data_IF_865160398756
#
_entry.id   IF_865160398756
#
_cell.length_a   1.000
_cell.length_b   1.000
_cell.length_c   1.000
_cell.angle_alpha   90.00
_cell.angle_beta   90.00
_cell.angle_gamma   90.00
#
_symmetry.space_group_name_H-M   'P 1'
#
loop_
_entity.id
_entity.type
_entity.pdbx_description
1 polymer ?
#
# COMPACT_ATOMS: atom_id res chain seq x y z
N UNK A 1 90.75 -0.05 -71.30
CA UNK A 1 90.11 0.39 -70.19
C UNK A 1 88.21 -0.44 -69.75
N UNK A 2 88.15 -0.97 -70.46
CA UNK A 2 87.03 -2.04 -70.53
C UNK A 2 86.63 -2.60 -69.34
N UNK A 3 87.66 -3.21 -68.99
CA UNK A 3 87.85 -4.55 -68.47
C UNK A 3 88.19 -4.20 -66.29
N UNK A 4 88.56 -2.94 -66.00
CA UNK A 4 88.39 -2.62 -64.38
C UNK A 4 87.60 -2.17 -64.07
N UNK A 5 86.75 -1.54 -64.72
CA UNK A 5 84.60 -1.20 -64.44
C UNK A 5 84.27 -1.92 -63.58
N UNK A 6 84.42 -3.32 -63.79
CA UNK A 6 83.68 -4.81 -63.27
C UNK A 6 84.21 -5.26 -62.04
N UNK A 7 85.43 -5.11 -62.23
CA UNK A 7 86.04 -5.53 -60.63
C UNK A 7 85.80 -4.42 -59.60
N UNK A 8 85.98 -3.16 -59.81
CA UNK A 8 85.71 -1.84 -58.93
C UNK A 8 84.26 -1.86 -58.37
N UNK A 9 83.13 -2.63 -59.11
CA UNK A 9 81.92 -2.64 -58.98
C UNK A 9 81.88 -3.70 -58.08
N UNK A 10 82.71 -5.06 -58.72
CA UNK A 10 82.10 -5.85 -57.62
C UNK A 10 83.02 -5.88 -55.94
N UNK A 11 84.09 -5.06 -56.23
CA UNK A 11 84.58 -4.97 -54.73
C UNK A 11 83.72 -3.92 -53.77
N UNK A 12 82.82 -2.71 -54.56
CA UNK A 12 82.12 -2.15 -53.85
C UNK A 12 80.96 -3.00 -53.69
N UNK A 13 80.47 -3.77 -54.30
CA UNK A 13 79.18 -4.35 -53.99
C UNK A 13 79.04 -5.65 -52.89
N UNK A 14 80.92 -5.89 -52.33
CA UNK A 14 81.13 -7.23 -51.64
C UNK A 14 81.21 -6.23 -49.99
N UNK A 15 81.58 -5.36 -50.29
CA UNK A 15 81.70 -4.44 -49.52
C UNK A 15 80.76 -3.89 -48.32
N UNK A 16 79.47 -3.46 -49.72
CA UNK A 16 78.16 -3.39 -49.37
C UNK A 16 77.25 -4.63 -48.39
N UNK A 17 77.62 -5.49 -49.75
CA UNK A 17 77.05 -6.71 -48.79
C UNK A 17 77.69 -7.53 -47.12
N UNK A 18 78.76 -6.97 -47.19
CA UNK A 18 79.58 -7.67 -45.48
C UNK A 18 79.24 -5.86 -44.99
N UNK A 19 79.02 -5.10 -45.21
CA UNK A 19 78.49 -3.88 -44.52
C UNK A 19 77.00 -4.70 -43.80
N UNK A 20 76.35 -4.91 -44.37
CA UNK A 20 75.41 -5.80 -44.36
C UNK A 20 74.74 -6.84 -43.37
N UNK A 21 75.81 -7.52 -43.40
CA UNK A 21 75.87 -8.78 -42.41
C UNK A 21 76.38 -8.43 -41.09
N UNK A 22 77.53 -7.61 -41.26
CA UNK A 22 78.28 -6.90 -39.47
C UNK A 22 76.77 -6.46 -39.50
N UNK A 23 75.59 -5.47 -39.87
CA UNK A 23 74.68 -5.01 -39.46
C UNK A 23 73.67 -6.22 -38.71
N UNK A 24 73.71 -7.29 -39.38
CA UNK A 24 72.83 -8.48 -39.09
C UNK A 24 72.87 -8.82 -37.74
N UNK A 25 74.73 -9.22 -38.03
CA UNK A 25 75.43 -10.05 -37.00
C UNK A 25 76.35 -9.59 -36.75
N UNK A 26 76.82 -8.48 -35.76
CA UNK A 26 78.29 -8.01 -35.10
C UNK A 26 79.47 -9.08 -35.11
N UNK A 27 78.61 -9.87 -34.27
CA UNK A 27 79.87 -11.24 -34.47
C UNK A 27 80.88 -11.56 -35.89
N UNK A 28 80.29 -11.29 -37.13
CA UNK A 28 80.47 -11.10 -38.09
C UNK A 28 82.05 -10.68 -38.50
N UNK A 29 82.02 -9.56 -37.75
CA UNK A 29 83.13 -8.56 -38.17
C UNK A 29 84.33 -8.94 -38.20
N UNK A 30 84.73 -9.91 -37.16
CA UNK A 30 86.24 -10.54 -36.85
C UNK A 30 86.39 -11.35 -37.90
N UNK A 31 85.28 -12.02 -38.63
CA UNK A 31 85.57 -13.21 -39.91
C UNK A 31 86.34 -12.69 -40.82
N UNK A 32 87.08 -14.14 -41.35
CA UNK A 32 87.67 -14.12 -43.31
C UNK A 32 86.99 -13.40 -44.02
N UNK A 33 87.31 -12.70 -44.93
CA UNK A 33 86.39 -12.34 -46.39
C UNK A 33 85.86 -13.80 -46.61
N UNK A 34 86.19 -14.83 -46.74
CA UNK A 34 85.79 -16.24 -47.54
C UNK A 34 84.50 -16.95 -46.59
N UNK A 35 84.43 -16.48 -44.99
CA UNK A 35 83.53 -16.82 -44.66
C UNK A 35 82.36 -15.60 -44.27
N UNK A 36 82.98 -14.32 -44.49
CA UNK A 36 81.39 -13.19 -44.44
C UNK A 36 81.06 -13.60 -46.17
N UNK A 37 81.57 -14.15 -46.87
CA UNK A 37 81.47 -14.51 -48.45
C UNK A 37 80.20 -15.30 -48.61
N UNK A 38 80.51 -16.68 -47.53
CA UNK A 38 79.44 -17.46 -47.33
C UNK A 38 78.32 -17.50 -46.68
N UNK A 39 78.23 -16.68 -45.76
CA UNK A 39 77.66 -15.95 -44.43
C UNK A 39 76.59 -14.90 -45.24
N UNK A 40 76.76 -14.15 -46.09
CA UNK A 40 76.37 -13.24 -47.10
C UNK A 40 75.52 -13.92 -48.04
N UNK A 41 76.11 -15.22 -48.91
CA UNK A 41 75.35 -15.91 -49.09
C UNK A 41 73.99 -16.64 -48.84
N UNK A 42 74.16 -17.09 -47.73
CA UNK A 42 73.09 -17.17 -46.84
C UNK A 42 72.43 -16.82 -45.96
N UNK A 43 72.47 -15.57 -45.88
CA UNK A 43 71.80 -14.00 -45.22
C UNK A 43 70.27 -13.92 -45.66
N UNK A 44 70.07 -14.02 -46.79
CA UNK A 44 69.12 -13.69 -47.46
C UNK A 44 67.62 -15.25 -47.15
N UNK A 45 68.60 -16.43 -47.22
CA UNK A 45 67.53 -17.67 -46.42
C UNK A 45 67.31 -17.12 -45.04
N UNK A 46 68.19 -17.02 -44.00
CA UNK A 46 68.23 -16.41 -43.00
C UNK A 46 67.08 -15.52 -42.23
N UNK A 47 67.31 -14.14 -43.21
CA UNK A 47 66.18 -13.30 -42.82
C UNK A 47 65.10 -13.32 -43.18
N UNK A 48 64.46 -14.35 -44.46
CA UNK A 48 63.58 -15.09 -45.04
C UNK A 48 62.93 -16.24 -43.82
N UNK A 49 63.23 -16.69 -42.73
CA UNK A 49 63.11 -17.49 -42.03
C UNK A 49 62.40 -16.60 -40.81
N UNK A 50 63.63 -15.72 -40.32
CA UNK A 50 63.31 -14.74 -39.30
C UNK A 50 61.82 -14.19 -39.38
N UNK A 51 61.91 -13.52 -40.80
CA UNK A 51 60.71 -12.79 -41.26
C UNK A 51 59.52 -13.81 -41.38
N UNK A 52 59.31 -15.29 -41.36
CA UNK A 52 58.38 -15.97 -41.55
C UNK A 52 58.10 -15.96 -40.04
N UNK A 53 59.12 -16.36 -39.19
CA UNK A 53 58.83 -16.92 -37.56
C UNK A 53 58.57 -15.57 -36.92
N UNK A 54 58.85 -14.28 -37.25
CA UNK A 54 58.31 -13.28 -36.98
C UNK A 54 56.61 -13.15 -37.50
N UNK A 55 56.26 -13.53 -38.22
CA UNK A 55 54.99 -13.19 -38.72
C UNK A 55 54.10 -14.29 -38.23
N UNK A 56 54.34 -15.48 -37.92
CA UNK A 56 53.92 -16.95 -37.18
C UNK A 56 53.63 -16.41 -35.65
N UNK A 57 54.50 -15.76 -35.35
CA UNK A 57 54.87 -15.52 -33.91
C UNK A 57 53.59 -14.51 -33.63
N UNK A 58 53.75 -13.44 -34.85
CA UNK A 58 52.57 -12.10 -34.74
C UNK A 58 51.37 -12.75 -34.87
N UNK A 59 51.00 -13.65 -35.77
CA UNK A 59 49.41 -14.14 -35.57
C UNK A 59 48.94 -15.27 -34.75
N UNK A 60 49.79 -15.68 -34.10
CA UNK A 60 49.92 -16.61 -32.75
C UNK A 60 49.60 -15.55 -31.50
N UNK A 61 50.24 -14.35 -31.74
CA UNK A 61 49.75 -13.39 -30.80
C UNK A 61 48.30 -12.60 -30.68
N UNK A 62 47.99 -12.31 -31.96
CA UNK A 62 46.32 -12.17 -32.36
C UNK A 62 45.81 -13.26 -31.84
N UNK A 63 45.85 -13.99 -32.19
CA UNK A 63 44.92 -15.29 -31.59
C UNK A 63 44.93 -15.65 -30.07
N UNK A 64 45.62 -15.05 -29.48
CA UNK A 64 46.12 -15.19 -28.01
C UNK A 64 45.44 -14.00 -27.11
N UNK A 65 45.49 -12.99 -28.04
CA UNK A 65 44.88 -11.61 -27.30
C UNK A 65 42.93 -12.03 -27.37
N UNK A 66 42.62 -12.65 -28.36
CA UNK A 66 41.55 -12.89 -29.06
C UNK A 66 40.74 -13.85 -27.76
N UNK A 67 41.41 -14.91 -27.71
CA UNK A 67 41.46 -15.76 -26.08
C UNK A 67 41.12 -14.96 -25.04
N UNK A 68 41.93 -14.47 -25.06
CA UNK A 68 42.24 -13.51 -23.63
C UNK A 68 40.94 -12.41 -23.53
N UNK A 69 40.36 -11.72 -24.55
CA UNK A 69 39.51 -10.79 -24.02
C UNK A 69 37.98 -11.70 -24.16
N UNK A 70 38.23 -12.88 -25.10
CA UNK A 70 37.02 -13.70 -24.29
C UNK A 70 36.47 -14.31 -23.28
N UNK A 71 37.89 -14.48 -23.06
CA UNK A 71 37.66 -15.35 -21.30
C UNK A 71 37.77 -14.10 -20.60
N UNK A 72 37.95 -13.06 -20.54
CA UNK A 72 37.57 -11.69 -19.62
C UNK A 72 36.74 -11.63 -19.84
N UNK A 73 35.71 -11.60 -21.18
CA UNK A 73 34.38 -11.02 -21.00
C UNK A 73 33.42 -12.02 -20.23
N UNK A 74 33.79 -13.68 -20.55
CA UNK A 74 33.11 -14.32 -19.87
C UNK A 74 33.20 -14.29 -18.02
N UNK A 75 34.29 -14.41 -17.68
CA UNK A 75 34.29 -13.96 -16.41
C UNK A 75 33.90 -12.57 -15.91
N UNK A 76 33.74 -12.09 -16.60
CA UNK A 76 33.23 -10.23 -15.96
C UNK A 76 31.23 -10.22 -16.38
N UNK A 77 31.14 -11.27 -17.21
CA UNK A 77 29.42 -11.52 -17.36
C UNK A 77 29.33 -12.65 -15.93
N UNK A 78 30.22 -13.46 -15.22
CA UNK A 78 29.68 -14.46 -14.70
C UNK A 78 29.59 -13.53 -13.15
N UNK A 79 30.58 -12.83 -13.16
CA UNK A 79 30.73 -12.10 -11.90
C UNK A 79 29.03 -10.94 -11.48
N UNK A 80 28.93 -9.91 -12.86
CA UNK A 80 27.70 -9.54 -13.13
C UNK A 80 26.78 -10.71 -12.71
N UNK A 81 26.63 -11.71 -12.86
CA UNK A 81 25.61 -12.80 -12.44
C UNK A 81 25.38 -12.80 -11.24
N UNK A 82 26.48 -13.20 -10.49
CA UNK A 82 26.50 -13.53 -9.26
C UNK A 82 26.29 -12.35 -8.05
N UNK A 83 26.77 -11.04 -8.71
CA UNK A 83 26.22 -9.63 -8.33
C UNK A 83 24.72 -9.45 -7.83
N UNK A 84 24.28 -9.62 -9.26
CA UNK A 84 22.90 -9.73 -9.21
C UNK A 84 21.82 -10.57 -8.70
N UNK A 85 22.39 -11.38 -8.63
CA UNK A 85 22.02 -12.97 -7.87
C UNK A 85 22.40 -12.50 -5.99
N UNK A 86 23.46 -11.91 -5.29
CA UNK A 86 23.74 -11.49 -3.92
C UNK A 86 22.65 -10.29 -3.87
N UNK A 87 22.38 -9.36 -4.59
CA UNK A 87 21.36 -7.79 -4.59
C UNK A 87 20.05 -8.70 -4.57
N UNK A 88 19.39 -9.50 -5.32
CA UNK A 88 18.16 -10.27 -5.23
C UNK A 88 18.10 -11.05 -3.79
N UNK A 89 18.86 -11.74 -3.10
CA UNK A 89 18.94 -12.22 -2.52
C UNK A 89 18.83 -11.49 -1.08
N UNK A 90 20.01 -10.39 -0.92
CA UNK A 90 19.89 -9.31 0.25
C UNK A 90 18.26 -8.62 0.33
N UNK A 91 17.48 -8.25 -0.67
CA UNK A 91 16.79 -7.40 -0.80
C UNK A 91 15.12 -8.72 -0.82
N UNK A 92 15.28 -9.48 -0.94
CA UNK A 92 14.59 -11.07 -0.23
C UNK A 92 14.70 -10.86 1.13
N UNK A 93 15.92 -11.23 1.68
CA UNK A 93 16.21 -11.47 3.10
C UNK A 93 15.73 -9.85 3.78
N UNK A 94 16.12 -9.18 3.32
CA UNK A 94 15.68 -8.05 4.07
C UNK A 94 14.19 -7.29 4.41
N UNK A 95 13.14 -7.60 3.00
CA UNK A 95 11.76 -7.75 2.70
C UNK A 95 11.59 -8.89 4.11
N UNK A 96 11.82 -9.73 3.58
CA UNK A 96 11.03 -11.23 4.78
C UNK A 96 11.18 -10.69 6.20
N UNK A 97 12.74 -10.21 6.58
CA UNK A 97 12.49 -9.82 8.50
C UNK A 97 12.09 -8.47 8.40
N UNK A 98 11.79 -7.89 7.34
CA UNK A 98 11.06 -6.38 7.65
C UNK A 98 9.41 -7.00 8.09
N UNK A 99 8.78 -7.76 6.50
CA UNK A 99 7.74 -8.45 7.20
C UNK A 99 7.30 -8.88 8.37
N UNK A 100 8.52 -10.18 9.08
CA UNK A 100 8.41 -10.81 9.96
C UNK A 100 8.32 -10.14 11.50
N UNK A 101 9.06 -8.79 11.01
CA UNK A 101 9.12 -7.41 12.19
C UNK A 101 7.61 -7.01 12.05
N UNK A 102 7.25 -6.33 11.30
CA UNK A 102 6.19 -5.94 10.90
C UNK A 102 4.95 -6.44 11.86
N UNK A 103 4.58 -7.65 11.20
CA UNK A 103 3.97 -8.47 11.81
C UNK A 103 3.77 -8.97 13.25
N UNK A 104 4.90 -9.01 14.05
CA UNK A 104 5.33 -9.43 15.26
C UNK A 104 4.24 -8.06 15.91
N UNK A 105 4.95 -6.89 15.45
CA UNK A 105 4.45 -5.30 16.10
C UNK A 105 3.00 -5.36 16.37
N UNK A 106 2.28 -5.31 14.87
CA UNK A 106 1.25 -5.46 14.52
C UNK A 106 0.10 -6.87 15.56
N UNK A 107 0.64 -7.79 16.18
CA UNK A 107 -0.05 -8.52 16.65
C UNK A 107 0.59 -8.13 18.79
N UNK A 108 1.54 -7.23 18.56
CA UNK A 108 1.34 -7.01 19.76
C UNK A 108 0.97 -5.96 20.23
N UNK A 109 0.34 -4.83 19.14
CA UNK A 109 -0.27 -3.53 19.49
C UNK A 109 -2.00 -4.02 19.59
N UNK A 110 -2.33 -5.08 18.65
CA UNK A 110 -3.76 -5.47 18.09
C UNK A 110 -3.67 -6.21 20.26
N UNK A 111 -2.74 -6.90 21.05
CA UNK A 111 -2.90 -7.77 22.41
C UNK A 111 -3.15 -6.72 23.31
N UNK A 112 -2.27 -5.06 22.84
CA UNK A 112 -2.07 -3.71 23.87
C UNK A 112 -3.52 -3.14 23.63
N UNK A 113 -3.96 -3.20 22.37
CA UNK A 113 -5.25 -2.30 22.31
C UNK A 113 -6.54 -3.38 23.31
N UNK A 114 -6.31 -4.86 23.14
CA UNK A 114 -7.24 -5.33 23.31
C UNK A 114 -7.50 -5.07 24.76
N UNK A 115 -5.61 -5.32 25.49
CA UNK A 115 -6.37 -5.22 27.07
C UNK A 115 -6.35 -3.69 27.83
N UNK A 116 -6.07 -2.84 27.11
CA UNK A 116 -6.87 -1.42 27.24
C UNK A 116 -8.39 -1.20 27.33
N UNK A 117 -8.86 -2.05 25.66
CA UNK A 117 -10.52 -2.12 26.08
C UNK A 117 -11.00 -3.19 27.21
N UNK A 118 -10.26 -3.76 27.93
CA UNK A 118 -10.81 -4.55 28.76
C UNK A 118 -10.33 -3.47 30.29
N UNK A 119 -9.42 -2.87 30.26
CA UNK A 119 -9.30 -1.78 31.60
C UNK A 119 -10.26 -0.59 31.42
N UNK A 120 -10.66 -0.33 29.91
CA UNK A 120 -12.47 0.40 30.09
C UNK A 120 -13.23 -0.08 30.62
N UNK A 121 -13.50 -1.20 29.91
CA UNK A 121 -15.03 -2.24 30.65
C UNK A 121 -14.49 -2.23 31.94
N UNK A 122 -13.44 -2.79 32.51
CA UNK A 122 -13.71 -2.72 33.81
C UNK A 122 -13.78 -1.09 34.81
N UNK A 123 -13.26 -0.42 34.40
CA UNK A 123 -13.48 1.28 34.72
C UNK A 123 -15.13 1.25 34.54
N UNK A 124 -15.58 1.54 33.68
CA UNK A 124 -17.13 1.62 33.24
C UNK A 124 -17.84 0.27 34.50
N UNK A 125 -17.75 -0.64 34.23
CA UNK A 125 -18.54 -1.68 34.95
C UNK A 125 -18.20 -1.62 36.90
N UNK A 126 -17.03 -0.51 37.31
CA UNK A 126 -16.81 -0.28 38.44
C UNK A 126 -17.48 1.40 38.90
N UNK A 127 -17.65 1.88 37.85
CA UNK A 127 -18.45 2.90 37.92
C UNK A 127 -19.63 3.22 38.19
N UNK A 128 -20.23 1.97 37.88
CA UNK A 128 -21.72 1.67 37.73
C UNK A 128 -22.16 0.53 38.71
N UNK A 129 -21.44 -0.49 39.18
CA UNK A 129 -21.07 -0.89 40.24
C UNK A 129 -21.05 0.23 41.58
N UNK A 130 -20.60 0.94 42.05
CA UNK A 130 -20.30 2.09 42.94
C UNK A 130 -21.29 3.31 42.80
N UNK A 131 -21.98 3.57 41.56
CA UNK A 131 -23.37 4.24 41.18
C UNK A 131 -24.36 3.79 41.48
N UNK A 132 -25.03 2.46 41.23
CA UNK A 132 -25.99 1.92 41.25
C UNK A 132 -25.84 0.53 42.17
N UNK A 133 -25.49 0.99 43.89
CA UNK A 133 -25.50 0.15 44.70
C UNK A 133 -26.87 -0.94 44.79
N UNK A 134 -26.95 -1.88 45.21
CA UNK A 134 -28.78 -2.89 45.14
C UNK A 134 -29.19 -2.35 45.75
N UNK A 135 -28.86 -1.30 47.20
CA UNK A 135 -30.14 -0.62 47.91
C UNK A 135 -30.41 0.88 46.93
N UNK A 136 -29.60 1.62 46.43
CA UNK A 136 -30.15 2.46 45.47
C UNK A 136 -31.29 2.03 44.06
N UNK A 137 -30.68 1.01 43.66
CA UNK A 137 -31.38 0.02 42.66
C UNK A 137 -32.78 -0.42 43.46
N UNK A 138 -33.17 -1.01 44.45
CA UNK A 138 -34.15 -0.79 44.95
C UNK A 138 -35.04 0.29 45.03
N UNK A 139 -34.30 0.98 45.96
CA UNK A 139 -35.16 2.48 46.09
C UNK A 139 -35.30 2.97 44.43
N UNK A 140 -34.71 3.09 44.02
CA UNK A 140 -35.26 3.11 42.30
C UNK A 140 -36.08 2.81 41.41
N UNK A 141 -36.41 1.48 42.21
CA UNK A 141 -37.73 0.32 42.04
C UNK A 141 -38.77 0.71 41.89
N UNK A 142 -38.72 1.11 43.85
CA UNK A 142 -39.83 1.18 44.59
C UNK A 142 -40.37 2.86 43.88
N UNK A 143 -39.99 3.62 44.19
CA UNK A 143 -39.59 4.89 43.09
C UNK A 143 -40.45 4.67 41.99
N UNK A 144 -40.02 3.92 40.65
CA UNK A 144 -40.55 4.04 39.60
C UNK A 144 -42.15 3.31 39.77
N UNK A 145 -42.41 2.46 40.79
CA UNK A 145 -43.68 1.75 41.04
C UNK A 145 -44.98 2.37 41.29
N UNK A 146 -44.22 3.64 42.00
CA UNK A 146 -45.32 4.13 43.14
C UNK A 146 -45.54 5.35 41.68
N UNK A 147 -44.34 5.35 40.91
CA UNK A 147 -45.07 6.85 40.10
C UNK A 147 -46.08 6.37 39.20
N UNK A 148 -45.83 4.64 38.54
CA UNK A 148 -46.51 4.34 37.59
C UNK A 148 -47.83 3.73 38.07
N UNK A 149 -47.88 3.62 39.69
CA UNK A 149 -49.08 3.51 39.61
C UNK A 149 -49.84 4.69 40.05
N UNK A 150 -49.51 5.73 40.35
CA UNK A 150 -49.82 6.97 40.53
C UNK A 150 -50.60 7.13 39.11
N UNK A 151 -49.54 7.30 37.77
CA UNK A 151 -50.14 7.26 36.62
C UNK A 151 -51.07 6.86 36.01
N UNK A 152 -51.19 5.48 36.36
CA UNK A 152 -52.57 4.73 36.04
C UNK A 152 -53.77 4.81 36.75
N UNK A 153 -53.54 5.27 38.09
CA UNK A 153 -54.70 6.02 39.18
C UNK A 153 -55.47 7.27 38.30
N UNK A 154 -54.51 7.81 37.75
CA UNK A 154 -54.81 9.18 37.59
C UNK A 154 -55.39 9.44 36.29
N UNK A 155 -55.07 8.13 35.18
CA UNK A 155 -55.63 7.88 34.16
C UNK A 155 -56.87 7.19 34.04
N UNK A 156 -56.87 6.61 35.01
CA UNK A 156 -58.18 5.39 35.28
C UNK A 156 -59.08 6.60 35.74
N UNK A 157 -58.71 7.89 36.52
CA UNK A 157 -60.24 8.59 37.04
C UNK A 157 -60.27 9.37 35.79
N UNK A 158 -59.26 9.68 35.19
CA UNK A 158 -59.50 11.01 34.11
C UNK A 158 -60.80 10.30 33.08
N UNK A 159 -59.88 9.36 32.76
CA UNK A 159 -61.27 8.50 31.86
C UNK A 159 -62.89 8.37 32.77
N UNK A 160 -62.88 7.89 33.97
CA UNK A 160 -64.04 8.17 34.48
C UNK A 160 -64.39 9.33 34.51
N UNK A 161 -64.11 10.68 35.21
CA UNK A 161 -64.48 11.66 34.45
C UNK A 161 -64.87 12.09 32.90
N UNK A 162 -64.36 11.76 32.22
CA UNK A 162 -64.48 12.09 30.96
C UNK A 162 -66.06 11.20 30.84
N UNK A 163 -65.96 10.11 31.01
CA UNK A 163 -67.30 9.19 31.11
C UNK A 163 -68.52 10.20 31.42
N UNK A 164 -68.45 10.57 32.71
CA UNK A 164 -69.41 11.15 33.54
C UNK A 164 -69.52 12.76 32.42
N UNK A 165 -68.71 13.07 31.94
CA UNK A 165 -68.67 14.49 31.16
C UNK A 165 -69.40 14.11 30.12
N UNK A 166 -69.68 13.05 29.29
CA UNK A 166 -70.42 12.41 27.97
C UNK A 166 -71.47 12.04 28.55
N UNK A 167 -71.59 11.65 29.90
CA UNK A 167 -73.26 11.26 30.41
C UNK A 167 -74.46 12.56 30.25
N UNK A 168 -73.49 13.99 30.96
CA UNK A 168 -74.06 15.25 30.77
C UNK A 168 -74.15 15.49 29.31
N UNK A 169 -73.41 15.53 28.81
CA UNK A 169 -73.15 16.18 27.11
C UNK A 169 -74.40 15.44 26.85
N UNK A 170 -74.77 14.10 26.69
CA UNK A 170 -75.83 13.52 26.17
C UNK A 170 -77.16 14.14 26.68
N UNK A 171 -77.06 14.31 28.57
CA UNK A 171 -78.72 14.31 28.99
C UNK A 171 -78.84 16.01 28.45
N UNK A 172 -78.09 16.83 28.31
CA UNK A 172 -78.16 18.06 27.91
C UNK A 172 -79.05 18.63 27.28
N UNK A 173 -78.91 17.61 25.87
CA UNK A 173 -79.77 17.72 24.65
C UNK A 173 -81.40 17.05 24.79
N UNK A 174 -81.48 16.00 26.02
CA UNK A 174 -82.69 15.36 26.12
C UNK A 174 -83.58 16.76 27.18
N UNK A 175 -82.71 17.36 28.11
CA UNK A 175 -82.97 18.11 28.40
C UNK A 175 -83.70 19.77 28.41
N UNK A 176 -82.95 20.04 27.20
CA UNK A 176 -83.30 21.31 26.25
C UNK A 176 -84.64 20.52 25.34
N UNK A 177 -84.75 19.39 25.06
CA UNK A 177 -86.06 18.90 24.48
C UNK A 177 -86.95 19.43 25.49
N UNK A 178 -87.05 18.64 26.90
CA UNK A 178 -88.33 18.60 27.17
C UNK A 178 -88.60 19.99 28.29
N UNK A 179 -87.37 20.99 27.92
CA UNK A 179 -87.65 22.16 28.41
C UNK A 179 -88.62 23.18 27.39
N UNK A 180 -88.20 22.41 26.00
CA UNK A 180 -89.08 23.14 25.00
C UNK A 180 -90.60 22.87 24.94
N UNK A 181 -90.51 21.33 25.34
CA UNK A 181 -92.42 20.79 25.31
C UNK A 181 -92.92 21.23 26.78
N UNK A 182 -92.27 21.98 28.05
CA UNK A 182 -93.20 22.11 29.02
C UNK A 182 -92.95 23.64 29.07
N UNK A 183 -92.39 24.47 27.95
CA UNK A 183 -92.42 26.09 27.78
C UNK A 183 -93.63 25.92 26.68
N UNK A 184 -93.95 25.23 25.79
CA UNK A 184 -95.22 25.58 25.09
C UNK A 184 -95.99 25.20 25.58
N UNK A 185 -95.95 23.85 26.60
CA UNK A 185 -97.44 23.09 27.63
C UNK A 185 -97.48 24.37 28.32
N UNK A 186 -96.96 25.55 28.94
CA UNK A 186 -96.69 26.46 29.67
C UNK A 186 -97.70 27.64 28.84
N UNK A 187 -97.44 27.72 27.70
CA UNK A 187 -97.99 28.64 26.77
C UNK A 187 -99.26 28.21 26.66
N UNK A 188 -99.46 27.16 26.23
CA UNK A 188 -101.14 26.47 25.67
C UNK A 188 -101.51 26.76 27.00
N UNK A 189 -101.39 26.68 28.71
CA UNK A 189 -101.90 26.66 29.31
C UNK A 189 -102.59 28.28 29.72
N UNK A 190 -101.34 29.05 29.43
CA UNK A 190 -101.56 30.47 29.68
C UNK A 190 -102.73 31.14 28.67
N UNK A 191 -102.12 30.57 27.62
CA UNK A 191 -103.54 30.96 26.31
C UNK A 191 -105.09 30.64 26.63
N UNK A 192 -104.64 29.34 27.28
CA UNK A 192 -106.20 28.86 27.79
C UNK A 192 -106.78 29.62 28.72
N UNK A 193 -106.18 29.91 29.67
CA UNK A 193 -106.42 30.43 30.81
C UNK A 193 -106.94 31.93 30.30
N UNK A 194 -106.14 32.43 29.36
CA UNK A 194 -106.60 34.06 29.02
C UNK A 194 -107.64 33.82 28.62
N UNK A 195 -108.15 32.57 27.43
CA UNK A 195 -109.30 32.32 26.69
C UNK A 195 -110.17 32.40 27.74
N UNK A 196 -110.12 31.88 28.86
CA UNK A 196 -111.08 31.19 30.22
C UNK A 196 -111.72 33.03 30.82
N UNK A 197 -110.73 33.67 31.02
CA UNK A 197 -110.94 34.93 31.18
C UNK A 197 -111.98 36.20 30.57
N UNK A 198 -111.49 35.74 29.15
CA UNK A 198 -112.23 36.79 28.52
C UNK A 198 -113.51 35.94 28.19
N UNK A 199 -114.11 34.92 27.65
CA UNK A 199 -115.07 34.07 28.14
C UNK A 199 -115.86 34.45 29.33
N UNK A 200 -115.35 34.89 30.47
CA UNK A 200 -116.10 34.87 31.59
C UNK A 200 -116.61 36.35 32.03
N UNK A 201 -115.58 36.84 30.90
CA UNK A 201 -116.33 38.61 30.56
C UNK A 201 -116.87 38.86 29.11
N UNK A 202 -117.06 37.88 28.54
CA UNK A 202 -118.42 38.36 27.12
C UNK A 202 -119.32 37.50 27.62
N UNK A 203 -119.89 37.07 28.60
CA UNK A 203 -120.85 36.42 29.38
C UNK A 203 -121.55 37.12 30.64
N UNK A 204 -121.17 38.55 30.44
CA UNK A 204 -121.89 39.41 31.29
C UNK A 204 -122.75 40.34 30.08
#
# INVERSE_FOLDING_TARGET
MRARLPQEVEEQLKKKCFTLLCYHNPSSDSDSETLKAAKVWNLAEVLVGEKQQCQDAKSRQKEQTVLLEKKSATYSQVLLRCLALLQRLLQEHRLKTQSELDRINAQYLEIKCSAMILKLRMEELKILSDTYTAEKVEVHRLIRDRLEGAIRLQEQDMEKSRQVLNTYEVLGEEFEMLVKEYTQLKQATENKRWALQEFSKACR
#
